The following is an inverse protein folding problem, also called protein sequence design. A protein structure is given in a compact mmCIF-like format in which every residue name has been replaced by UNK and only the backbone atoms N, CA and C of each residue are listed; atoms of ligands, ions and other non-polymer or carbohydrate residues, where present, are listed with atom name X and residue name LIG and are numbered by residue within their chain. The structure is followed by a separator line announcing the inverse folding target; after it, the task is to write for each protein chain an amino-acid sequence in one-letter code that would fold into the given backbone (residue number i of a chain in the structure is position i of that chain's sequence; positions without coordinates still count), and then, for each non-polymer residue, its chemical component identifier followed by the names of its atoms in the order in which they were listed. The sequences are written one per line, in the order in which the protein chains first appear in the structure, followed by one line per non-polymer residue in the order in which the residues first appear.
data_IF_591820572669
#
_entry.id   IF_591820572669
#
_cell.length_a   1.000
_cell.length_b   1.000
_cell.length_c   1.000
_cell.angle_alpha   90.00
_cell.angle_beta   90.00
_cell.angle_gamma   90.00
#
_symmetry.space_group_name_H-M   'P 1'
#
loop_
_entity.id
_entity.type
_entity.pdbx_description
1 polymer ?
#
# COMPACT_ATOMS: atom_id res chain seq x y z
N UNK A 1 32.75 14.43 31.86
CA UNK A 1 31.88 12.94 31.16
C UNK A 1 30.35 13.22 31.00
N UNK A 2 30.65 13.81 29.59
CA UNK A 2 29.15 14.10 28.99
C UNK A 2 28.34 12.89 28.53
N UNK A 3 27.23 12.56 29.51
CA UNK A 3 26.37 11.04 28.61
C UNK A 3 25.38 11.76 27.96
N UNK A 4 26.02 11.84 26.49
CA UNK A 4 24.90 12.40 25.44
C UNK A 4 23.87 11.18 25.61
N UNK A 5 22.24 11.17 26.61
CA UNK A 5 21.60 10.28 26.54
C UNK A 5 21.00 10.65 25.22
N UNK A 6 20.81 9.67 24.08
CA UNK A 6 20.01 9.87 23.20
C UNK A 6 18.94 9.43 22.99
N UNK A 7 17.93 10.63 23.38
CA UNK A 7 16.43 10.10 24.06
C UNK A 7 15.91 9.79 22.77
N UNK A 8 15.88 8.59 22.48
CA UNK A 8 14.60 7.70 21.63
C UNK A 8 13.31 8.37 22.02
N UNK A 9 12.95 9.38 20.43
CA UNK A 9 11.95 9.75 20.29
C UNK A 9 10.42 8.80 20.64
N UNK A 10 9.95 9.57 21.44
CA UNK A 10 9.06 8.78 21.99
C UNK A 10 7.22 7.97 20.61
N UNK A 11 6.70 7.06 20.99
CA UNK A 11 6.26 6.43 20.14
C UNK A 11 5.11 7.39 19.46
N UNK A 12 4.44 8.06 20.07
CA UNK A 12 4.08 9.43 19.24
C UNK A 12 4.27 9.85 18.11
N UNK A 13 5.38 10.27 17.85
CA UNK A 13 6.14 10.89 16.81
C UNK A 13 6.02 9.56 15.82
N UNK A 14 6.10 8.57 16.10
CA UNK A 14 6.53 7.26 14.86
C UNK A 14 4.79 7.52 14.77
N UNK A 15 4.16 7.38 14.98
CA UNK A 15 2.77 7.02 14.31
C UNK A 15 2.44 7.79 13.48
N UNK A 16 2.32 9.61 14.27
CA UNK A 16 2.26 10.76 12.83
C UNK A 16 3.37 10.53 11.67
N UNK A 17 4.19 9.76 11.88
CA UNK A 17 5.45 9.48 10.41
C UNK A 17 4.68 9.04 9.74
N UNK A 18 4.16 7.17 10.56
CA UNK A 18 4.20 6.18 9.56
C UNK A 18 2.48 6.20 9.49
N UNK A 19 1.51 7.73 9.99
CA UNK A 19 0.38 7.98 8.94
C UNK A 19 0.36 8.85 8.24
N UNK A 20 1.38 9.77 8.12
CA UNK A 20 2.19 10.75 6.94
C UNK A 20 2.48 9.86 6.11
N UNK A 21 3.02 8.33 6.51
CA UNK A 21 3.48 7.77 5.11
C UNK A 21 2.61 6.73 4.37
N UNK A 22 1.81 6.67 5.53
CA UNK A 22 0.28 5.79 4.46
C UNK A 22 -0.59 6.81 3.84
N UNK A 23 -0.03 8.01 3.89
CA UNK A 23 -0.68 9.23 3.27
C UNK A 23 -0.15 9.52 1.31
N UNK A 24 1.26 9.47 1.76
CA UNK A 24 2.32 9.80 0.63
C UNK A 24 2.23 8.13 -0.15
N UNK A 25 0.88 7.46 -0.75
CA UNK A 25 0.91 6.08 -1.21
C UNK A 25 1.88 6.02 -2.47
N UNK A 26 2.61 5.07 -2.30
CA UNK A 26 3.53 4.74 -3.68
C UNK A 26 2.62 3.98 -4.64
N UNK A 27 2.98 4.94 -5.62
CA UNK A 27 2.53 3.99 -7.03
C UNK A 27 2.67 2.46 -7.25
N UNK A 28 1.90 1.79 -7.41
CA UNK A 28 1.95 0.39 -8.11
C UNK A 28 1.83 0.31 -8.96
N UNK A 29 1.61 0.86 -9.90
CA UNK A 29 1.36 0.89 -11.72
C UNK A 29 1.75 2.58 -12.40
N UNK A 30 3.13 2.03 -12.63
CA UNK A 30 3.00 3.48 -13.28
C UNK A 30 2.86 3.70 -14.99
N UNK A 31 2.18 2.67 -15.66
CA UNK A 31 1.70 2.69 -17.06
C UNK A 31 0.22 3.39 -16.39
N UNK A 32 -0.39 3.42 -15.67
CA UNK A 32 -1.69 3.72 -15.56
C UNK A 32 -1.77 4.61 -13.86
N UNK A 33 -0.20 5.01 -13.52
CA UNK A 33 -0.74 5.76 -12.47
C UNK A 33 -1.54 5.69 -11.24
N UNK A 34 -1.49 4.13 -11.14
CA UNK A 34 -2.23 3.61 -9.69
C UNK A 34 -1.48 3.85 -8.85
N UNK A 35 -2.16 4.34 -7.73
CA UNK A 35 -1.84 4.40 -6.62
C UNK A 35 -1.81 2.88 -5.57
N UNK A 36 -0.95 2.17 -5.14
CA UNK A 36 -1.29 1.26 -3.63
C UNK A 36 -2.31 1.15 -2.93
N UNK A 37 -2.70 2.27 -2.31
CA UNK A 37 -4.05 2.67 -1.64
C UNK A 37 -5.18 2.27 -2.01
N UNK A 38 -5.16 2.70 -3.49
CA UNK A 38 -6.37 3.14 -4.66
C UNK A 38 -6.66 1.29 -4.78
N UNK A 39 -5.39 0.39 -4.85
CA UNK A 39 -5.49 -0.80 -5.24
C UNK A 39 -6.11 -1.92 -3.89
N UNK A 40 -5.24 -1.63 -2.43
CA UNK A 40 -5.84 -1.64 -0.88
C UNK A 40 -7.22 -1.61 -1.07
N UNK A 41 -7.63 -0.30 -1.11
CA UNK A 41 -8.96 -0.29 -0.93
C UNK A 41 -10.12 -0.72 -1.73
N UNK A 42 -9.49 -1.38 -3.19
CA UNK A 42 -10.60 -2.38 -3.77
C UNK A 42 -10.84 -3.60 -3.50
N UNK A 43 -9.08 -3.84 -2.87
CA UNK A 43 -9.18 -5.48 -2.42
C UNK A 43 -9.62 -5.72 -1.56
N UNK A 44 -10.08 -4.79 -0.32
CA UNK A 44 -11.52 -4.84 0.47
C UNK A 44 -12.87 -5.09 -0.04
N UNK A 45 -13.05 -4.22 -1.14
CA UNK A 45 -14.13 -4.60 -1.47
C UNK A 45 -14.67 -5.16 -2.09
N UNK A 46 -13.82 -5.59 -3.35
CA UNK A 46 -14.42 -7.10 -4.09
C UNK A 46 -13.13 -8.45 -4.35
N UNK A 47 -13.55 -9.01 -5.00
CA UNK A 47 -12.83 -10.49 -5.12
C UNK A 47 -12.13 -10.63 -6.46
N UNK A 48 -11.14 -11.60 -6.90
CA UNK A 48 -10.60 -11.28 -7.47
C UNK A 48 -9.07 -10.99 -7.43
N UNK A 49 -8.13 -11.38 -8.67
CA UNK A 49 -6.57 -11.01 -8.34
C UNK A 49 -6.14 -9.33 -9.06
N UNK A 50 -4.99 -8.71 -9.11
CA UNK A 50 -4.49 -7.82 -9.80
C UNK A 50 -5.34 -7.31 -10.75
N UNK A 51 -5.16 -8.31 -11.87
CA UNK A 51 -5.40 -7.64 -13.11
C UNK A 51 -7.85 -7.74 -13.34
N UNK A 52 -8.24 -8.20 -12.52
CA UNK A 52 -9.92 -8.15 -12.25
C UNK A 52 -9.96 -6.87 -11.27
N UNK A 53 -9.07 -6.11 -10.26
CA UNK A 53 -9.45 -5.28 -9.29
C UNK A 53 -8.70 -4.00 -10.67
N UNK A 54 -7.90 -4.20 -11.23
CA UNK A 54 -7.16 -3.02 -12.33
C UNK A 54 -8.60 -2.88 -13.12
N UNK A 55 -9.00 -3.91 -13.51
CA UNK A 55 -10.30 -3.22 -14.90
C UNK A 55 -11.42 -2.69 -13.91
N UNK A 56 -11.60 -3.33 -12.50
CA UNK A 56 -12.75 -2.66 -11.84
C UNK A 56 -12.31 -1.08 -11.64
N UNK A 57 -11.52 -0.42 -11.33
CA UNK A 57 -10.39 0.82 -11.06
C UNK A 57 -10.77 1.29 -12.56
N UNK A 58 -10.97 1.15 -14.13
CA UNK A 58 -11.11 1.32 -14.96
C UNK A 58 -10.04 1.28 -15.61
N UNK A 59 -8.76 0.76 -15.73
CA UNK A 59 -7.58 0.41 -16.67
C UNK A 59 -7.45 -0.92 -16.52
N UNK A 60 -6.30 -1.15 -17.46
CA UNK A 60 -5.63 -2.48 -17.84
C UNK A 60 -4.23 -2.40 -18.11
N UNK A 61 -3.29 -3.35 -17.30
CA UNK A 61 -2.22 -3.29 -17.32
C UNK A 61 -1.45 -3.56 -18.52
N UNK A 62 -0.74 -2.47 -18.49
CA UNK A 62 0.34 -2.18 -19.63
C UNK A 62 1.28 -2.95 -20.09
N UNK A 63 2.68 -2.51 -19.42
CA UNK A 63 3.92 -3.44 -19.47
C UNK A 63 4.01 -4.37 -18.35
N UNK A 64 2.65 -4.96 -17.43
CA UNK A 64 2.29 -6.09 -16.68
C UNK A 64 3.81 -6.36 -15.47
N UNK A 65 5.05 -5.19 -15.60
CA UNK A 65 5.72 -5.61 -14.60
C UNK A 65 5.22 -5.17 -13.42
N UNK A 66 4.17 -4.52 -13.14
CA UNK A 66 3.82 -4.90 -11.56
C UNK A 66 2.80 -5.61 -10.83
N UNK A 67 2.35 -6.59 -12.10
CA UNK A 67 1.51 -7.55 -11.59
C UNK A 67 1.48 -8.60 -10.22
N UNK A 68 3.00 -8.85 -10.23
CA UNK A 68 3.24 -10.19 -8.77
C UNK A 68 2.96 -9.09 -7.78
N UNK A 69 3.72 -8.00 -7.51
CA UNK A 69 3.47 -7.29 -6.54
C UNK A 69 2.57 -6.85 -6.58
N UNK A 70 1.84 -6.10 -6.97
CA UNK A 70 0.22 -6.27 -6.85
C UNK A 70 -0.75 -7.44 -6.01
N UNK A 71 -0.67 -8.43 -6.91
CA UNK A 71 -1.34 -9.60 -6.42
C UNK A 71 -0.74 -9.86 -4.78
N UNK A 72 0.56 -9.61 -4.69
CA UNK A 72 0.62 -9.92 -3.07
C UNK A 72 0.03 -8.47 -2.64
N UNK A 73 0.65 -7.48 -2.59
CA UNK A 73 -0.64 -6.46 -2.05
C UNK A 73 -1.91 -6.88 -1.64
N UNK A 74 -2.32 -7.00 -2.91
CA UNK A 74 -3.59 -7.77 -2.75
C UNK A 74 -4.12 -8.97 -1.58
N UNK A 75 -3.36 -9.95 -1.67
CA UNK A 75 -3.01 -11.04 -0.51
C UNK A 75 -2.63 -10.55 0.60
N UNK A 76 -1.90 -9.67 0.92
CA UNK A 76 -1.59 -8.87 2.32
C UNK A 76 -2.91 -8.10 3.07
N UNK A 77 -3.17 -8.02 2.26
CA UNK A 77 -4.25 -6.84 2.43
C UNK A 77 -5.74 -7.27 2.77
N UNK A 78 -6.53 -8.46 2.54
CA UNK A 78 -6.77 -9.26 2.55
C UNK A 78 -6.61 -9.92 3.60
N UNK A 79 -5.60 -10.65 4.31
CA UNK A 79 -5.36 -11.21 5.30
C UNK A 79 -4.63 -10.60 6.65
N UNK A 80 -5.10 -9.03 6.39
CA UNK A 80 -4.73 -8.09 7.19
C UNK A 80 -6.12 -8.21 7.81
N UNK A 81 -7.48 -8.31 7.31
CA UNK A 81 -8.95 -8.22 7.74
C UNK A 81 -9.90 -9.20 8.55
N UNK A 82 -9.66 -9.01 9.99
CA UNK A 82 -10.24 -9.94 10.59
C UNK A 82 -11.43 -10.54 10.08
N UNK A 83 -12.05 -11.42 9.79
CA UNK A 83 -13.33 -12.47 9.17
C UNK A 83 -13.93 -11.67 10.16
#
# INVERSE_FOLDING_TARGET
MIRKKLAIASVSHYKAIHSLWSLVAMYICICNALREKDLRATARCHAGDAETLYNRLGCRPQCRQCLEDADQIVAEERSAVPA
#
